data_IF_659302710576
#
_entry.id   IF_659302710576
#
_cell.length_a   1.000
_cell.length_b   1.000
_cell.length_c   1.000
_cell.angle_alpha   90.00
_cell.angle_beta   90.00
_cell.angle_gamma   90.00
#
_symmetry.space_group_name_H-M   'P 1'
#
loop_
_entity.id
_entity.type
_entity.pdbx_description
1 polymer ?
#
# COMPACT_ATOMS: atom_id res chain seq x y z
N UNK A 1 -11.35 3.72 -6.40
CA UNK A 1 -10.32 3.30 -6.64
C UNK A 1 -9.94 4.11 -7.38
N UNK A 2 -10.45 4.93 -8.13
CA UNK A 2 -9.65 5.91 -8.98
C UNK A 2 -9.74 7.62 -8.84
N UNK A 3 -9.84 7.43 -7.63
CA UNK A 3 -9.90 9.11 -6.80
C UNK A 3 -8.32 8.80 -6.27
N UNK A 4 -8.35 7.29 -5.81
CA UNK A 4 -6.70 7.01 -5.43
C UNK A 4 -5.49 7.08 -6.02
N UNK A 5 -5.94 7.51 -6.92
CA UNK A 5 -5.07 7.94 -8.50
C UNK A 5 -4.59 5.92 -8.92
N UNK A 6 -5.16 5.20 -8.62
CA UNK A 6 -4.67 4.02 -9.21
C UNK A 6 -5.01 3.86 -10.73
N UNK A 7 -3.86 3.39 -11.30
CA UNK A 7 -3.80 3.61 -13.02
C UNK A 7 -4.20 2.39 -13.70
N UNK A 8 -3.80 1.22 -12.98
CA UNK A 8 -3.75 -0.54 -13.52
C UNK A 8 -4.71 -1.26 -12.36
N UNK A 9 -5.20 -2.13 -13.15
CA UNK A 9 -5.57 -3.76 -12.22
C UNK A 9 -6.20 -4.49 -13.54
N UNK A 10 -6.22 -5.07 -12.58
CA UNK A 10 -7.78 -6.29 -13.76
C UNK A 10 -9.18 -6.79 -12.64
N UNK A 11 -9.91 -7.58 -13.37
CA UNK A 11 -11.61 -7.63 -12.87
C UNK A 11 -11.03 -9.32 -12.93
N UNK A 12 -11.58 -9.66 -11.69
CA UNK A 12 -11.91 -11.00 -11.58
C UNK A 12 -13.37 -11.53 -10.85
N UNK A 13 -13.78 -12.09 -11.86
CA UNK A 13 -14.85 -12.83 -11.69
C UNK A 13 -14.55 -14.17 -11.01
N UNK A 14 -14.83 -14.57 -9.50
CA UNK A 14 -15.08 -15.81 -8.87
C UNK A 14 -15.72 -16.69 -8.86
N UNK A 15 -15.62 -17.57 -8.42
CA UNK A 15 -17.03 -19.09 -8.21
C UNK A 15 -17.49 -19.23 -10.01
N UNK A 16 -16.60 -19.50 -11.03
CA UNK A 16 -17.46 -19.54 -12.08
C UNK A 16 -17.83 -21.31 -12.23
N UNK A 17 -17.52 -22.22 -11.17
CA UNK A 17 -18.19 -23.30 -10.72
C UNK A 17 -19.82 -23.17 -10.59
N UNK A 18 -19.94 -21.92 -10.14
CA UNK A 18 -21.53 -22.40 -9.91
C UNK A 18 -22.46 -21.77 -10.75
N UNK A 19 -22.03 -21.32 -11.74
CA UNK A 19 -22.99 -20.60 -12.99
C UNK A 19 -22.48 -21.87 -14.15
N UNK A 20 -23.35 -21.16 -15.28
CA UNK A 20 -23.05 -21.76 -16.60
C UNK A 20 -22.76 -20.57 -17.36
N UNK A 21 -22.06 -21.11 -18.75
CA UNK A 21 -21.26 -20.39 -19.38
C UNK A 21 -22.08 -19.07 -20.36
N UNK A 22 -23.65 -19.11 -20.21
CA UNK A 22 -24.42 -17.53 -20.83
C UNK A 22 -24.51 -16.60 -19.68
N UNK A 23 -24.44 -16.99 -18.07
CA UNK A 23 -24.74 -16.55 -17.21
C UNK A 23 -23.28 -15.69 -17.08
N UNK A 24 -22.63 -16.30 -17.27
CA UNK A 24 -21.37 -15.98 -16.81
C UNK A 24 -20.80 -14.77 -18.34
N UNK A 25 -21.78 -14.91 -19.34
CA UNK A 25 -21.20 -13.94 -20.21
C UNK A 25 -22.19 -12.67 -19.68
N UNK A 26 -23.38 -12.74 -19.53
CA UNK A 26 -24.46 -12.12 -18.91
C UNK A 26 -23.54 -10.91 -17.96
N UNK A 27 -23.12 -11.49 -17.09
CA UNK A 27 -22.07 -10.94 -16.06
C UNK A 27 -21.10 -10.43 -16.60
N UNK A 28 -20.27 -10.89 -17.33
CA UNK A 28 -19.21 -10.27 -18.36
C UNK A 28 -19.40 -9.05 -18.60
N UNK A 29 -20.62 -9.14 -19.29
CA UNK A 29 -21.26 -7.21 -20.10
C UNK A 29 -21.68 -6.99 -19.30
N UNK A 30 -22.31 -6.83 -17.97
CA UNK A 30 -22.58 -6.04 -16.70
C UNK A 30 -20.90 -5.26 -16.56
N UNK A 31 -20.65 -6.51 -15.89
CA UNK A 31 -19.22 -5.99 -15.48
C UNK A 31 -18.36 -4.68 -16.67
N UNK A 32 -18.60 -5.10 -17.81
CA UNK A 32 -17.99 -4.27 -18.87
C UNK A 32 -18.92 -3.28 -18.61
N UNK A 33 -19.74 -2.53 -18.73
CA UNK A 33 -20.24 -1.56 -18.88
C UNK A 33 -19.92 -0.66 -17.75
N UNK A 34 -20.16 -1.29 -16.17
CA UNK A 34 -19.66 -0.76 -14.74
C UNK A 34 -18.45 0.02 -15.05
N UNK A 35 -17.54 -1.34 -15.70
CA UNK A 35 -16.41 -0.23 -15.70
C UNK A 35 -15.76 0.73 -16.61
N UNK A 36 -16.90 1.18 -17.41
CA UNK A 36 -16.83 2.50 -18.03
C UNK A 36 -16.88 3.80 -17.51
N UNK A 37 -15.53 4.67 -18.21
CA UNK A 37 -15.49 5.62 -17.13
C UNK A 37 -14.45 5.73 -16.21
N UNK A 38 -14.52 4.25 -15.64
CA UNK A 38 -12.65 3.99 -14.88
C UNK A 38 -11.62 3.60 -15.57
N UNK A 39 -10.59 3.41 -14.50
CA UNK A 39 -8.76 2.95 -15.04
C UNK A 39 -9.23 1.51 -14.97
N UNK A 40 -10.51 0.74 -15.01
CA UNK A 40 -10.33 -0.57 -15.38
C UNK A 40 -11.00 -0.84 -16.72
N UNK A 41 -11.55 -0.06 -17.74
CA UNK A 41 -11.91 0.14 -18.71
C UNK A 41 -11.16 -0.39 -19.84
N UNK A 42 -11.65 -1.58 -20.96
CA UNK A 42 -10.85 -2.09 -21.28
C UNK A 42 -10.02 -3.31 -20.82
N UNK A 43 -9.47 -3.36 -19.05
CA UNK A 43 -8.75 -4.06 -18.91
C UNK A 43 -9.40 -5.79 -18.99
N UNK A 44 -8.33 -6.50 -18.71
CA UNK A 44 -8.78 -7.81 -18.45
C UNK A 44 -9.83 -8.69 -18.33
N UNK A 45 -10.68 -9.18 -18.05
CA UNK A 45 -11.66 -9.82 -17.23
C UNK A 45 -11.32 -11.42 -16.60
N UNK A 46 -10.92 -11.89 -15.76
CA UNK A 46 -10.76 -13.21 -15.88
C UNK A 46 -11.78 -14.23 -14.94
N UNK A 47 -11.76 -15.37 -15.19
CA UNK A 47 -13.14 -15.75 -14.53
C UNK A 47 -11.84 -17.19 -14.08
N UNK A 48 -12.38 -17.15 -12.60
CA UNK A 48 -11.50 -18.21 -12.27
C UNK A 48 -13.15 -19.13 -11.28
N UNK A 49 -12.17 -20.27 -10.49
CA UNK A 49 -12.62 -21.07 -9.54
C UNK A 49 -11.65 -21.36 -8.96
N UNK A 50 -12.19 -20.94 -7.14
CA UNK A 50 -10.68 -22.05 -6.85
C UNK A 50 -11.04 -22.91 -6.43
N UNK A 51 -12.48 -23.52 -6.67
CA UNK A 51 -12.53 -24.91 -5.75
C UNK A 51 -11.65 -25.80 -7.12
N UNK A 52 -11.86 -25.72 -8.12
CA UNK A 52 -11.94 -26.71 -9.66
C UNK A 52 -10.48 -26.42 -9.93
N UNK A 53 -10.07 -24.76 -9.41
CA UNK A 53 -8.55 -24.85 -9.56
C UNK A 53 -8.46 -23.62 -11.32
N UNK A 54 -9.68 -23.80 -12.25
CA UNK A 54 -10.34 -23.10 -13.49
C UNK A 54 -9.58 -22.28 -13.55
N UNK A 55 -8.40 -21.51 -14.53
CA UNK A 55 -8.77 -19.87 -14.70
C UNK A 55 -7.57 -19.30 -13.57
N UNK A 56 -7.45 -20.46 -12.86
CA UNK A 56 -6.15 -19.81 -11.97
C UNK A 56 -4.69 -19.44 -12.59
N UNK A 57 -4.13 -20.35 -13.36
CA UNK A 57 -2.97 -20.03 -13.91
C UNK A 57 -2.77 -19.08 -15.02
N UNK A 58 -3.89 -18.82 -15.63
CA UNK A 58 -3.91 -17.79 -16.58
C UNK A 58 -3.87 -16.19 -15.87
N UNK A 59 -4.86 -16.00 -14.30
CA UNK A 59 -4.53 -15.17 -13.50
C UNK A 59 -3.20 -15.17 -13.10
N UNK A 60 -2.45 -16.15 -12.72
CA UNK A 60 -1.25 -15.94 -12.16
C UNK A 60 -0.45 -15.44 -13.27
N UNK A 61 -0.36 -15.34 -14.17
CA UNK A 61 0.24 -15.04 -15.75
C UNK A 61 0.00 -13.26 -15.77
N UNK A 62 -1.66 -12.85 -15.66
CA UNK A 62 -1.43 -11.78 -15.81
C UNK A 62 -1.46 -10.61 -14.87
N UNK A 63 -1.52 -11.56 -13.88
CA UNK A 63 -0.89 -10.64 -12.18
C UNK A 63 0.47 -10.26 -12.43
N UNK A 64 1.39 -11.91 -12.54
CA UNK A 64 2.53 -11.17 -13.01
C UNK A 64 3.30 -10.28 -14.19
N UNK A 65 2.41 -10.55 -15.07
CA UNK A 65 2.62 -9.30 -16.49
C UNK A 65 2.20 -8.08 -15.81
N UNK A 66 1.04 -7.70 -15.12
CA UNK A 66 0.82 -6.38 -14.50
C UNK A 66 1.90 -5.94 -13.64
N UNK A 67 2.16 -6.75 -12.23
CA UNK A 67 3.50 -6.89 -11.40
C UNK A 67 4.76 -6.19 -12.38
N UNK A 68 5.39 -6.34 -13.57
CA UNK A 68 6.22 -6.47 -14.32
C UNK A 68 5.93 -5.15 -15.44
N UNK A 69 4.80 -4.25 -15.29
CA UNK A 69 4.49 -3.11 -15.62
C UNK A 69 4.32 -2.02 -14.79
N UNK A 70 4.44 -2.43 -13.31
CA UNK A 70 4.60 -1.50 -12.53
C UNK A 70 5.62 -0.86 -12.31
N UNK A 71 5.83 0.41 -12.13
CA UNK A 71 7.29 1.11 -12.25
C UNK A 71 7.90 0.91 -10.91
N UNK A 72 9.05 0.67 -10.87
CA UNK A 72 10.12 1.13 -9.47
C UNK A 72 9.47 2.00 -8.70
N UNK A 73 9.29 1.79 -7.51
CA UNK A 73 9.03 3.21 -6.43
C UNK A 73 10.23 3.54 -6.43
N UNK A 74 10.66 4.91 -6.16
CA UNK A 74 11.63 5.43 -5.53
C UNK A 74 12.65 5.31 -4.43
N UNK A 75 13.66 4.14 -4.69
CA UNK A 75 14.13 3.39 -3.45
C UNK A 75 15.17 4.28 -3.16
N UNK A 76 15.69 5.79 -3.40
CA UNK A 76 16.95 6.25 -3.27
C UNK A 76 16.29 8.13 -2.75
N UNK A 77 14.81 8.14 -3.02
CA UNK A 77 14.59 8.92 -2.00
C UNK A 77 14.48 9.17 -0.50
N UNK A 78 15.02 9.93 0.46
CA UNK A 78 14.60 9.89 1.89
C UNK A 78 13.14 9.40 2.20
N UNK A 79 13.33 8.57 3.03
CA UNK A 79 12.14 7.66 3.49
C UNK A 79 11.05 8.38 4.18
N UNK A 80 10.13 7.77 3.66
CA UNK A 80 8.57 8.84 4.52
C UNK A 80 7.15 7.34 4.52
N UNK A 81 7.23 7.33 5.73
CA UNK A 81 5.67 6.24 6.09
C UNK A 81 4.56 6.87 6.82
N UNK A 82 3.86 7.00 5.95
CA UNK A 82 2.44 7.96 6.68
C UNK A 82 2.01 6.54 7.99
N UNK A 83 1.86 6.93 8.90
CA UNK A 83 1.58 6.31 10.29
C UNK A 83 -0.30 5.95 10.05
N UNK A 84 -0.57 4.34 9.94
CA UNK A 84 -1.92 4.13 9.96
C UNK A 84 -2.24 3.31 11.33
N UNK A 85 -1.40 3.22 12.16
CA UNK A 85 -1.62 2.66 13.30
C UNK A 85 -0.72 2.71 14.42
N UNK A 86 -0.84 2.88 16.00
CA UNK A 86 0.44 3.13 16.44
C UNK A 86 -0.34 2.07 17.91
N UNK A 87 0.62 1.20 18.55
CA UNK A 87 0.31 0.62 19.37
C UNK A 87 1.83 0.90 20.57
N UNK A 88 0.86 0.26 21.46
CA UNK A 88 2.10 0.11 23.01
C UNK A 88 2.29 -1.19 22.78
N UNK A 89 3.83 -1.55 22.91
CA UNK A 89 3.84 -3.21 23.25
C UNK A 89 4.84 -3.03 24.46
N UNK A 90 4.37 -4.36 25.21
CA UNK A 90 5.27 -4.14 26.10
C UNK A 90 6.62 -4.81 26.02
N UNK A 91 7.53 -4.11 26.98
CA UNK A 91 8.97 -4.19 26.67
C UNK A 91 9.82 -3.67 25.46
N UNK A 92 8.77 -3.31 24.09
CA UNK A 92 9.48 -2.57 22.85
C UNK A 92 9.01 -1.04 22.87
N UNK A 93 7.88 -1.08 23.74
CA UNK A 93 7.61 0.78 23.55
C UNK A 93 6.52 1.00 22.23
N UNK A 94 6.74 1.92 21.92
CA UNK A 94 5.90 2.87 20.38
C UNK A 94 6.11 1.85 19.54
N UNK A 95 5.12 1.20 18.61
CA UNK A 95 5.29 0.77 17.35
C UNK A 95 4.27 1.38 16.62
N UNK A 96 4.74 1.82 15.39
CA UNK A 96 3.58 2.23 14.77
C UNK A 96 4.08 1.67 13.17
N UNK A 97 2.25 1.35 12.72
CA UNK A 97 2.93 1.05 11.17
C UNK A 97 1.63 1.38 10.03
N UNK A 98 2.48 1.68 8.92
CA UNK A 98 1.90 2.21 7.77
C UNK A 98 3.08 1.47 6.42
N UNK A 99 2.75 2.05 5.72
CA UNK A 99 3.33 1.49 4.21
C UNK A 99 4.34 2.73 3.91
N UNK A 100 5.56 2.11 3.43
CA UNK A 100 6.59 2.71 3.56
C UNK A 100 6.55 3.32 1.81
N UNK A 101 6.34 4.97 1.53
CA UNK A 101 5.75 4.94 0.04
C UNK A 101 7.01 5.88 -0.76
N UNK A 102 8.04 6.07 -0.44
CA UNK A 102 9.24 6.41 -0.90
C UNK A 102 10.31 6.20 -0.03
N UNK A 103 11.65 5.68 -0.89
CA UNK A 103 13.06 5.52 0.03
C UNK A 103 13.42 4.20 0.63
N UNK A 104 13.95 4.12 1.40
CA UNK A 104 14.42 2.43 2.51
C UNK A 104 15.00 2.99 4.11
N UNK A 105 14.62 2.46 5.11
CA UNK A 105 14.39 2.63 6.05
C UNK A 105 15.37 1.58 6.71
N UNK A 106 16.13 2.16 7.53
CA UNK A 106 17.48 0.84 8.27
C UNK A 106 16.85 0.85 9.73
N UNK A 107 17.10 -0.29 10.16
CA UNK A 107 17.47 -0.45 11.72
C UNK A 107 18.63 0.85 12.07
N UNK A 108 18.39 1.90 12.84
CA UNK A 108 18.90 2.47 13.58
C UNK A 108 19.05 3.94 13.37
N UNK A 109 18.43 4.00 12.43
CA UNK A 109 18.02 5.39 11.21
C UNK A 109 17.77 6.47 12.16
N UNK A 110 18.00 7.60 11.96
CA UNK A 110 16.96 9.05 12.79
C UNK A 110 16.07 9.02 11.77
N UNK A 111 15.10 9.41 12.80
CA UNK A 111 13.91 9.90 12.08
C UNK A 111 13.16 10.71 12.99
N UNK A 112 12.08 11.57 12.09
CA UNK A 112 11.27 12.73 12.45
C UNK A 112 10.23 12.47 12.35
N UNK A 113 9.35 12.51 13.89
CA UNK A 113 7.59 12.50 13.68
C UNK A 113 7.21 14.23 12.74
N UNK A 114 6.33 13.70 11.70
CA UNK A 114 5.90 15.00 11.19
C UNK A 114 4.50 14.93 11.41
N UNK A 115 3.75 15.98 11.60
CA UNK A 115 4.30 17.62 11.81
C UNK A 115 4.52 18.15 13.46
N UNK A 116 5.05 16.85 13.84
CA UNK A 116 5.27 17.49 15.48
C UNK A 116 6.61 17.92 15.38
N UNK A 117 7.83 17.62 14.59
CA UNK A 117 8.90 17.39 14.19
C UNK A 117 9.44 16.79 15.76
N UNK A 118 8.67 15.79 16.03
CA UNK A 118 9.68 15.23 17.54
C UNK A 118 10.55 14.08 17.13
N UNK A 119 12.05 14.09 17.39
CA UNK A 119 13.19 13.39 17.13
C UNK A 119 12.71 12.26 17.38
N UNK A 120 13.55 11.19 16.32
CA UNK A 120 13.18 9.85 17.24
C UNK A 120 14.08 8.79 16.59
N UNK A 121 14.58 7.71 16.81
CA UNK A 121 15.59 6.19 16.03
C UNK A 121 14.41 5.26 15.85
N UNK A 122 14.32 4.54 14.85
CA UNK A 122 14.35 3.47 14.51
C UNK A 122 15.17 2.20 15.20
N UNK A 123 14.08 1.70 16.23
CA UNK A 123 14.91 0.55 16.75
C UNK A 123 14.58 -1.24 16.52
N UNK A 124 13.26 -1.03 15.90
CA UNK A 124 13.48 -2.34 14.86
C UNK A 124 11.91 -2.44 13.97
N UNK A 125 12.36 -3.11 12.74
CA UNK A 125 11.55 -3.00 11.93
C UNK A 125 11.00 -4.44 11.40
N UNK A 126 10.10 -4.73 11.63
CA UNK A 126 9.25 -5.89 11.03
C UNK A 126 8.64 -5.54 9.40
N UNK A 127 8.88 -6.52 8.50
CA UNK A 127 7.90 -6.46 7.23
C UNK A 127 7.65 -7.77 7.27
N UNK A 128 5.83 -7.91 6.87
CA UNK A 128 5.09 -9.52 7.08
C UNK A 128 5.69 -10.46 8.35
N UNK A 129 5.63 -9.45 9.34
CA UNK A 129 5.87 -10.38 10.49
C UNK A 129 7.38 -10.67 10.68
N UNK A 130 8.45 -10.62 10.13
CA UNK A 130 9.58 -10.96 10.47
C UNK A 130 10.54 -9.40 10.62
N UNK A 131 11.17 -9.84 11.43
CA UNK A 131 12.55 -8.64 11.87
C UNK A 131 13.54 -8.54 10.31
N UNK A 132 13.02 -7.40 10.00
CA UNK A 132 14.48 -6.99 9.08
C UNK A 132 15.09 -6.15 9.39
N UNK A 133 16.82 -5.92 9.16
CA UNK A 133 17.74 -4.53 8.92
C UNK A 133 16.59 -3.55 8.18
N UNK A 134 16.58 -3.59 7.15
CA UNK A 134 16.34 -2.88 5.98
C UNK A 134 14.40 -3.10 5.45
N UNK A 135 13.62 -1.77 5.33
CA UNK A 135 12.84 -1.54 5.07
C UNK A 135 12.08 -1.31 2.95
N UNK A 136 12.11 -1.31 2.78
CA UNK A 136 11.75 -0.43 1.45
C UNK A 136 10.82 -0.13 0.87
N UNK A 137 10.49 1.01 -0.20
CA UNK A 137 9.24 1.56 -0.24
C UNK A 137 8.52 0.84 -1.13
N UNK A 138 7.07 0.86 -0.93
CA UNK A 138 6.16 -0.54 -1.02
C UNK A 138 6.01 -1.29 -0.08
N UNK A 139 6.41 -1.63 0.87
CA UNK A 139 6.58 -2.67 1.92
C UNK A 139 5.57 -1.80 3.11
N UNK A 140 4.75 -3.13 3.25
CA UNK A 140 4.13 -2.40 4.50
C UNK A 140 4.68 -2.39 5.91
N UNK A 141 5.30 -1.79 6.66
CA UNK A 141 6.26 -1.91 7.61
C UNK A 141 5.39 -1.49 9.29
N UNK A 142 6.34 -3.06 10.18
CA UNK A 142 6.13 -2.24 11.28
C UNK A 142 7.04 -1.23 11.86
N UNK A 143 7.50 -0.45 12.45
CA UNK A 143 8.31 0.37 13.06
C UNK A 143 8.37 0.68 14.92
N UNK A 144 9.66 0.29 15.51
CA UNK A 144 9.35 0.93 16.45
C UNK A 144 10.49 1.83 16.58
N UNK A 145 9.58 2.96 17.88
CA UNK A 145 10.24 4.17 17.81
C UNK A 145 10.60 4.42 19.06
N UNK A 146 12.18 4.79 19.12
CA UNK A 146 12.61 5.03 20.35
C UNK A 146 12.24 6.31 20.87
N UNK A 147 11.78 6.12 22.21
CA UNK A 147 12.07 7.53 23.19
C UNK A 147 10.13 8.51 22.90
N UNK A 148 9.72 7.97 22.07
CA UNK A 148 8.49 8.39 22.02
C UNK A 148 7.01 7.54 22.89
N UNK A 149 6.26 8.39 23.31
CA UNK A 149 5.28 7.39 23.49
C UNK A 149 4.44 7.22 23.32
N UNK A 150 3.24 6.37 23.26
CA UNK A 150 1.83 5.87 22.38
C UNK A 150 1.07 7.76 22.29
N UNK A 151 0.87 8.52 23.32
CA UNK A 151 0.34 9.65 22.82
C UNK A 151 0.97 10.64 22.39
N UNK A 152 2.54 10.65 22.11
CA UNK A 152 2.96 11.39 21.13
C UNK A 152 2.92 11.41 19.86
N UNK A 153 1.96 10.27 19.74
CA UNK A 153 2.35 9.82 18.00
C UNK A 153 0.60 9.57 17.53
N UNK A 154 0.21 10.27 16.49
CA UNK A 154 -1.25 9.89 16.15
C UNK A 154 -1.26 8.70 14.60
N UNK A 155 -2.20 8.92 14.58
CA UNK A 155 -2.55 8.06 12.51
C UNK A 155 -2.63 9.75 12.03
N UNK A 156 -2.23 8.92 10.89
CA UNK A 156 -1.81 10.18 10.10
C UNK A 156 -0.76 11.19 10.40
N UNK A 157 -0.36 11.10 11.00
CA UNK A 157 1.37 11.21 11.34
C UNK A 157 2.13 10.73 10.10
N UNK A 158 3.84 11.35 9.90
CA UNK A 158 4.53 10.66 9.27
C UNK A 158 5.62 10.37 9.69
N UNK A 159 6.29 9.35 9.89
CA UNK A 159 7.62 8.97 9.93
C UNK A 159 8.71 9.28 8.94
N UNK A 160 9.47 10.49 9.39
CA UNK A 160 9.97 10.78 7.56
C UNK A 160 11.84 10.84 8.38
N UNK A 161 12.99 10.71 7.31
CA UNK A 161 14.19 11.12 7.26
C UNK A 161 14.19 12.60 7.50
N UNK A 162 15.14 12.98 8.74
CA UNK A 162 14.67 14.32 9.05
C UNK A 162 15.35 15.38 8.44
N UNK A 163 14.76 16.70 8.38
CA UNK A 163 14.89 17.52 7.79
C UNK A 163 14.22 17.55 6.26
N UNK A 164 13.71 16.70 5.88
CA UNK A 164 13.17 16.04 4.41
C UNK A 164 11.83 16.74 3.87
N UNK A 165 11.13 16.26 5.10
CA UNK A 165 9.62 17.22 5.36
C UNK A 165 8.73 18.22 5.41
N UNK A 166 8.43 19.47 5.03
CA UNK A 166 8.05 20.23 5.09
C UNK A 166 6.55 20.87 5.42
N UNK A 167 6.17 21.04 7.11
CA UNK A 167 4.80 21.53 7.15
C UNK A 167 4.59 22.22 6.52
N UNK A 168 3.19 22.47 5.73
CA UNK A 168 2.83 23.36 5.12
C UNK A 168 1.31 23.87 5.46
N UNK A 169 0.94 25.35 5.78
CA UNK A 169 -0.39 25.69 6.00
C UNK A 169 -1.19 25.89 5.04
N UNK A 170 -0.63 26.10 3.58
CA UNK A 170 -0.96 26.40 2.19
C UNK A 170 -0.83 25.39 1.18
N UNK A 171 -1.66 25.16 0.80
CA UNK A 171 -1.75 24.21 -0.52
C UNK A 171 -2.63 24.87 -1.36
N UNK A 172 -2.12 24.41 -2.98
CA UNK A 172 -2.57 24.84 -4.16
C UNK A 172 -3.20 23.36 -4.01
N UNK A 173 -4.54 23.79 -4.72
CA UNK A 173 -5.51 21.95 -5.00
C UNK A 173 -6.04 22.53 -6.27
N UNK A 174 -5.87 21.08 -7.10
CA UNK A 174 -7.08 21.28 -8.46
C UNK A 174 -7.83 20.10 -8.00
N UNK A 175 -8.88 20.37 -7.88
CA UNK A 175 -10.30 20.08 -7.95
C UNK A 175 -11.09 19.04 -9.09
N UNK A 176 -11.06 17.90 -9.25
CA UNK A 176 -12.04 17.06 -10.57
C UNK A 176 -13.40 17.04 -9.80
N UNK A 177 -14.08 17.20 -10.36
CA UNK A 177 -15.55 16.88 -10.40
C UNK A 177 -15.75 15.90 -11.28
#
# INVERSE_FOLDING_TARGET
>A
LTLLGIKDGLIVITKKDMVDEEWLDMIKQDVKERAKGTFLEGKPIMCVSAYTGEGIAELKEELYKLVSKAGEKNMRAAFRLPIDRVFSVDGFGTVVTGTLIEGSMNEGDAAELVPSGAETRIRNLQVHGNTVKTAYAGQRVAVNLAGLKKTDVQRGDCVAKPNTVRVSRMLDVKLMN
#
